data_IF_347875027065
#
_entry.id   IF_347875027065
#
_cell.length_a   1.000
_cell.length_b   1.000
_cell.length_c   1.000
_cell.angle_alpha   90.00
_cell.angle_beta   90.00
_cell.angle_gamma   90.00
#
_symmetry.space_group_name_H-M   'P 1'
#
loop_
_entity.id
_entity.type
_entity.pdbx_description
1 polymer ?
#
# COMPACT_ATOMS: atom_id res chain seq x y z
N UNK A 1 -22.40 -10.27 11.47
CA UNK A 1 -21.76 -9.40 11.11
C UNK A 1 -20.45 -8.96 11.56
N UNK A 2 -19.16 -9.15 11.08
CA UNK A 2 -18.05 -8.96 11.44
C UNK A 2 -17.98 -7.16 11.35
N UNK A 3 -17.53 -6.86 12.78
CA UNK A 3 -16.95 -5.44 13.07
C UNK A 3 -16.04 -5.29 11.89
N UNK A 4 -15.79 -3.39 11.71
CA UNK A 4 -14.87 -3.07 10.96
C UNK A 4 -13.46 -3.38 11.92
N UNK A 5 -13.67 -3.08 12.89
CA UNK A 5 -12.74 -3.08 14.33
C UNK A 5 -11.80 -4.32 14.06
N UNK A 6 -13.09 -5.54 14.98
CA UNK A 6 -12.18 -6.97 14.19
C UNK A 6 -11.71 -7.72 13.23
N UNK A 7 -12.15 -7.09 11.86
CA UNK A 7 -11.31 -7.53 11.17
C UNK A 7 -10.36 -6.88 10.67
N UNK A 8 -9.96 -5.25 10.96
CA UNK A 8 -9.03 -5.00 11.39
C UNK A 8 -7.86 -5.38 12.43
N UNK A 9 -8.48 -5.62 13.69
CA UNK A 9 -7.50 -6.86 14.94
C UNK A 9 -7.01 -7.51 14.21
N UNK A 10 -7.83 -8.21 13.26
CA UNK A 10 -7.21 -9.57 12.63
C UNK A 10 -6.25 -9.38 11.44
N UNK A 11 -6.47 -8.36 11.12
CA UNK A 11 -5.70 -7.65 9.69
C UNK A 11 -4.38 -6.99 10.39
N UNK A 12 -4.16 -6.37 11.80
CA UNK A 12 -3.22 -5.97 12.32
C UNK A 12 -2.19 -7.10 13.41
N UNK A 13 -2.88 -8.72 13.27
CA UNK A 13 -1.89 -9.17 14.01
C UNK A 13 -1.97 -8.91 15.77
N UNK A 14 -2.76 -8.60 16.00
CA UNK A 14 -2.35 -7.90 17.47
C UNK A 14 -3.46 -8.34 18.38
N UNK A 15 -2.94 -9.32 19.24
CA UNK A 15 -3.54 -9.43 20.60
C UNK A 15 -3.41 -8.83 21.93
N UNK A 16 -2.33 -7.94 21.06
CA UNK A 16 -1.75 -7.02 22.54
C UNK A 16 -2.29 -5.60 22.65
N UNK A 17 -2.35 -5.06 23.63
CA UNK A 17 -3.34 -3.76 24.09
C UNK A 17 -2.57 -2.71 23.15
N UNK A 18 -3.70 -1.61 22.81
CA UNK A 18 -3.90 -0.61 22.94
C UNK A 18 -2.73 0.78 23.11
N UNK A 19 -2.30 0.89 21.48
CA UNK A 19 -1.61 1.92 20.88
C UNK A 19 -1.78 2.03 19.36
N UNK A 20 -2.47 1.38 18.90
CA UNK A 20 -2.08 0.76 17.42
C UNK A 20 -3.08 1.62 16.83
N UNK A 21 -4.52 1.98 17.34
CA UNK A 21 -5.24 2.58 16.28
C UNK A 21 -4.87 3.60 15.89
N UNK A 22 -4.30 4.11 16.25
CA UNK A 22 -3.60 5.62 15.19
C UNK A 22 -3.07 5.17 14.16
N UNK A 23 -2.40 4.80 13.67
CA UNK A 23 -1.71 4.45 12.45
C UNK A 23 -1.96 3.10 11.20
N UNK A 24 -3.73 2.80 11.60
CA UNK A 24 -4.01 2.03 10.49
C UNK A 24 -3.85 2.58 9.07
N UNK A 25 -4.13 3.80 8.90
CA UNK A 25 -4.20 4.32 7.87
C UNK A 25 -2.67 4.15 6.77
N UNK A 26 -1.97 4.19 7.49
CA UNK A 26 -0.80 4.11 7.32
C UNK A 26 -0.62 2.83 6.60
N UNK A 27 -0.53 1.65 7.95
CA UNK A 27 -0.61 0.17 7.49
C UNK A 27 -1.83 -0.19 6.44
N UNK A 28 -2.94 0.30 6.10
CA UNK A 28 -3.37 -0.06 5.01
C UNK A 28 -2.80 0.10 3.40
N UNK A 29 -2.43 1.78 3.61
CA UNK A 29 -1.49 2.09 2.34
C UNK A 29 0.01 1.30 2.13
N UNK A 30 0.63 1.12 3.51
CA UNK A 30 1.90 0.36 3.28
C UNK A 30 1.59 -1.19 2.84
N UNK A 31 0.69 -1.84 3.08
CA UNK A 31 0.01 -2.89 2.94
C UNK A 31 -0.21 -3.30 1.29
N UNK A 32 -0.78 -2.34 0.84
CA UNK A 32 -1.20 -2.14 -0.69
C UNK A 32 0.18 -1.93 -1.80
N UNK A 33 1.21 -0.98 -1.38
CA UNK A 33 2.25 -1.11 -1.87
C UNK A 33 2.63 -1.99 -1.65
N UNK A 34 3.37 -2.68 -0.47
CA UNK A 34 3.80 -4.08 -0.46
C UNK A 34 3.30 -4.98 -1.39
N UNK A 35 2.15 -5.32 -1.45
CA UNK A 35 1.65 -5.99 -2.21
C UNK A 35 1.95 -6.28 -4.09
N UNK A 36 2.13 -5.04 -4.33
CA UNK A 36 3.09 -4.44 -5.41
C UNK A 36 4.07 -4.45 -5.61
N UNK A 37 5.03 -4.45 -4.80
CA UNK A 37 6.15 -4.08 -4.66
C UNK A 37 7.04 -6.26 -4.30
N UNK A 38 6.02 -6.96 -3.98
CA UNK A 38 6.02 -8.32 -3.53
C UNK A 38 5.43 -9.73 -4.00
N UNK A 39 5.23 -9.11 -5.82
CA UNK A 39 3.99 -10.07 -6.45
C UNK A 39 4.82 -11.00 -6.82
N UNK A 40 5.87 -10.63 -7.38
CA UNK A 40 7.00 -12.16 -7.52
C UNK A 40 7.97 -12.43 -7.10
N UNK A 41 7.58 -12.56 -5.91
CA UNK A 41 8.53 -12.56 -4.39
C UNK A 41 10.02 -12.18 -4.35
N UNK A 42 10.15 -11.28 -5.69
CA UNK A 42 11.56 -10.33 -5.21
C UNK A 42 10.79 -9.19 -4.76
N UNK A 43 11.83 -8.64 -3.77
CA UNK A 43 11.76 -7.17 -3.38
C UNK A 43 13.06 -6.62 -3.29
N UNK A 44 13.62 -5.91 -4.00
CA UNK A 44 15.07 -4.82 -4.30
C UNK A 44 15.02 -4.03 -3.30
N UNK A 45 16.15 -3.52 -3.85
CA UNK A 45 16.69 -2.69 -2.75
C UNK A 45 16.15 -0.93 -3.18
N UNK A 46 16.18 -1.20 -4.93
CA UNK A 46 15.61 0.11 -5.34
C UNK A 46 14.18 0.03 -4.81
N UNK A 47 13.56 -0.59 -4.64
CA UNK A 47 12.16 -0.82 -4.49
C UNK A 47 11.42 -0.90 -3.47
N UNK A 48 12.39 -1.19 -2.28
CA UNK A 48 12.06 -0.97 -1.24
C UNK A 48 12.73 0.60 -0.61
N UNK A 49 13.55 1.25 -1.33
CA UNK A 49 14.03 2.70 -0.96
C UNK A 49 12.96 3.58 -1.74
N UNK A 50 12.16 2.99 -2.59
CA UNK A 50 11.14 4.05 -3.41
C UNK A 50 9.50 3.79 -1.98
N UNK A 51 9.81 3.00 -1.87
CA UNK A 51 8.22 2.46 -1.10
C UNK A 51 8.40 2.99 0.38
N UNK A 52 10.00 3.26 1.14
CA UNK A 52 9.97 3.94 2.28
C UNK A 52 10.32 5.17 1.95
N UNK A 53 10.40 6.33 0.88
CA UNK A 53 10.62 7.47 0.13
C UNK A 53 9.01 7.60 0.28
N UNK A 54 8.04 6.84 -0.47
CA UNK A 54 6.36 7.41 -1.01
C UNK A 54 6.34 7.30 0.56
N UNK A 55 5.73 6.15 1.28
CA UNK A 55 5.37 6.16 2.47
C UNK A 55 5.56 7.60 3.90
N UNK A 56 6.85 7.44 3.87
CA UNK A 56 7.48 8.79 4.58
C UNK A 56 6.81 9.93 4.27
N UNK A 57 6.83 10.56 2.99
CA UNK A 57 6.25 11.61 2.34
C UNK A 57 5.27 11.44 2.22
N UNK A 58 4.18 10.71 1.75
CA UNK A 58 2.55 11.05 2.40
C UNK A 58 1.92 10.81 3.86
N UNK A 59 3.07 10.07 4.36
CA UNK A 59 2.34 10.31 5.67
C UNK A 59 3.22 11.18 7.03
N UNK A 60 4.52 11.77 6.44
CA UNK A 60 5.56 12.66 7.27
C UNK A 60 6.44 12.13 8.12
N UNK A 61 6.65 10.38 8.63
CA UNK A 61 6.75 9.42 9.01
C UNK A 61 8.68 9.88 9.24
N UNK A 62 9.43 9.50 10.80
CA UNK A 62 10.31 9.21 10.62
C UNK A 62 10.86 7.85 10.19
N UNK A 63 12.43 7.91 9.96
CA UNK A 63 12.99 6.37 9.43
C UNK A 63 12.59 5.18 10.09
N UNK A 64 13.11 5.47 11.78
CA UNK A 64 11.98 4.39 12.43
C UNK A 64 11.06 4.17 12.64
N UNK A 65 10.32 5.02 12.83
CA UNK A 65 8.80 4.73 12.61
C UNK A 65 8.26 3.90 10.93
N UNK A 66 8.93 4.59 10.30
CA UNK A 66 8.39 3.88 8.97
C UNK A 66 9.01 2.43 8.55
N UNK A 67 10.43 2.56 9.21
CA UNK A 67 10.94 0.63 9.30
C UNK A 67 10.03 0.10 10.01
N UNK A 68 9.74 0.31 11.26
CA UNK A 68 8.45 -0.10 12.03
C UNK A 68 7.38 -0.61 11.14
N UNK A 69 6.98 0.91 10.82
CA UNK A 69 5.97 0.48 9.97
C UNK A 69 5.77 -0.51 8.68
N UNK A 70 6.66 -0.79 7.60
CA UNK A 70 7.41 -1.72 6.27
C UNK A 70 7.17 -3.20 7.65
N UNK A 71 7.86 -3.34 8.10
CA UNK A 71 8.09 -4.96 8.89
C UNK A 71 6.45 -5.10 9.40
N UNK A 72 6.01 -4.12 10.17
CA UNK A 72 4.67 -4.65 10.68
C UNK A 72 3.68 -4.80 9.62
N UNK A 73 3.45 -4.51 8.18
CA UNK A 73 2.92 -4.50 7.01
C UNK A 73 3.25 -5.51 6.41
N UNK A 74 4.56 -6.22 5.98
CA UNK A 74 5.17 -7.23 5.85
C UNK A 74 4.51 -8.69 6.39
N UNK A 75 4.57 -8.02 8.10
CA UNK A 75 4.02 -9.54 8.93
C UNK A 75 2.62 -9.77 8.37
N UNK A 76 2.02 -8.73 8.55
CA UNK A 76 0.48 -9.34 7.99
C UNK A 76 0.07 -9.11 6.96
N UNK A 77 0.81 -8.74 5.62
CA UNK A 77 0.91 -9.59 4.10
C UNK A 77 1.34 -10.88 4.75
N UNK A 78 1.87 -11.44 4.81
CA UNK A 78 2.43 -12.99 5.18
C UNK A 78 1.14 -13.73 5.92
N UNK A 79 0.32 -12.69 6.16
CA UNK A 79 -0.80 -13.79 6.96
C UNK A 79 -2.12 -13.47 6.49
N UNK A 80 -2.04 -12.19 5.65
CA UNK A 80 -3.03 -12.31 4.90
C UNK A 80 -2.99 -12.64 3.41
N UNK A 81 -3.80 -13.35 2.80
CA UNK A 81 -3.46 -13.72 1.46
C UNK A 81 -4.09 -12.63 0.38
N UNK A 82 -4.58 -11.55 0.34
CA UNK A 82 -5.25 -10.64 0.32
C UNK A 82 -5.30 -10.14 0.59
N UNK A 83 -5.71 -8.60 -0.45
CA UNK A 83 -5.32 -6.81 -0.29
C UNK A 83 -7.10 -6.66 0.13
N UNK A 84 -7.72 -7.15 -0.28
CA UNK A 84 -9.30 -6.84 0.11
C UNK A 84 -9.85 -5.89 1.43
N UNK A 85 -8.78 -6.66 2.59
CA UNK A 85 -9.16 -6.11 3.83
C UNK A 85 -8.04 -4.80 3.44
N UNK A 86 -7.32 -3.96 3.01
CA UNK A 86 -6.37 -3.15 2.94
C UNK A 86 -7.40 -2.37 2.00
N UNK A 87 -7.92 -2.70 0.56
CA UNK A 87 -8.64 -1.91 -0.47
C UNK A 87 -9.91 -1.44 0.33
N UNK A 88 -10.41 -2.18 1.34
CA UNK A 88 -11.44 -2.12 2.13
C UNK A 88 -11.83 -0.52 2.78
N UNK A 89 -10.78 -0.78 3.74
CA UNK A 89 -9.86 0.32 5.09
C UNK A 89 -9.76 1.73 3.87
N UNK A 90 -9.15 1.37 2.92
CA UNK A 90 -8.76 2.86 2.43
C UNK A 90 -10.57 3.18 1.22
N UNK A 91 -10.70 2.65 1.02
CA UNK A 91 -12.16 2.74 0.64
C UNK A 91 -13.03 3.71 1.42
N UNK A 92 -12.90 3.26 3.15
CA UNK A 92 -13.66 4.00 3.95
C UNK A 92 -12.74 5.26 4.48
N UNK A 93 -11.91 5.18 4.28
CA UNK A 93 -11.01 6.11 5.42
C UNK A 93 -9.93 7.30 4.42
N UNK A 94 -9.53 6.94 3.14
CA UNK A 94 -9.27 8.26 2.41
C UNK A 94 -9.99 8.71 1.48
N UNK A 95 -9.58 10.10 0.90
CA UNK A 95 -10.46 10.80 -0.33
C UNK A 95 -10.04 10.20 -1.61
N UNK A 96 -11.00 10.88 -2.40
CA UNK A 96 -10.44 10.40 -4.00
C UNK A 96 -9.20 10.95 -4.15
N UNK A 97 -8.57 12.03 -3.75
CA UNK A 97 -7.16 12.60 -4.01
C UNK A 97 -6.23 11.59 -3.31
N UNK A 98 -6.23 11.04 -1.92
CA UNK A 98 -5.43 10.67 -1.17
C UNK A 98 -5.42 9.07 -2.20
N UNK A 99 -6.27 8.51 -2.46
CA UNK A 99 -6.42 7.30 -3.41
C UNK A 99 -5.29 7.10 -4.64
N UNK A 100 -5.80 8.66 -5.26
CA UNK A 100 -5.02 9.27 -6.45
C UNK A 100 -3.31 8.54 -5.76
N UNK A 101 -3.27 9.11 -5.00
CA UNK A 101 -1.46 9.60 -4.50
C UNK A 101 -1.59 8.28 -4.23
N UNK A 102 -1.80 7.22 -3.16
CA UNK A 102 -1.53 5.93 -3.58
C UNK A 102 -0.91 5.14 -4.61
N UNK A 103 -2.15 5.49 -5.52
CA UNK A 103 -2.17 4.47 -6.95
C UNK A 103 -0.56 5.64 -7.30
N UNK A 104 -0.38 6.33 -7.47
CA UNK A 104 0.59 6.65 -8.31
C UNK A 104 1.90 6.62 -7.50
N UNK A 105 2.10 6.33 -6.08
CA UNK A 105 3.56 5.91 -5.09
C UNK A 105 3.39 4.58 -5.52
N UNK A 106 2.33 3.35 -6.04
CA UNK A 106 2.62 2.17 -6.48
C UNK A 106 3.29 1.84 -7.76
N UNK A 107 2.60 3.04 -8.07
CA UNK A 107 3.83 3.19 -9.68
C UNK A 107 4.75 3.38 -9.49
N UNK A 108 4.90 4.43 -8.77
CA UNK A 108 6.61 4.67 -8.89
C UNK A 108 7.24 3.60 -8.15
N UNK A 109 6.89 2.89 -7.33
CA UNK A 109 7.54 1.64 -6.67
C UNK A 109 7.80 0.90 -7.82
N UNK A 110 6.85 0.28 -8.77
CA UNK A 110 6.54 -0.68 -9.85
C UNK A 110 7.81 0.28 -11.08
N UNK A 111 8.38 1.45 -10.90
CA UNK A 111 9.13 2.04 -11.73
C UNK A 111 10.77 2.21 -11.31
N UNK A 112 10.80 1.98 -9.89
CA UNK A 112 12.16 1.74 -9.28
C UNK A 112 12.98 1.18 -10.15
N UNK A 113 13.43 -0.10 -10.40
CA UNK A 113 14.37 -0.38 -10.75
C UNK A 113 14.39 -0.33 -12.94
N UNK A 114 13.73 0.42 -13.34
CA UNK A 114 13.28 0.80 -14.77
C UNK A 114 12.44 -0.70 -15.22
N UNK A 115 12.10 -1.21 -14.92
CA UNK A 115 11.72 -2.92 -15.45
C UNK A 115 10.53 -2.82 -14.97
N UNK A 116 9.14 -2.32 -15.29
CA UNK A 116 8.06 -2.74 -15.30
C UNK A 116 7.23 -4.09 -15.47
N UNK A 117 7.28 -5.00 -14.09
CA UNK A 117 6.63 -5.81 -14.91
C UNK A 117 5.47 -6.31 -14.87
N UNK A 118 4.63 -7.21 -15.64
CA UNK A 118 3.47 -7.29 -16.14
C UNK A 118 2.60 -7.34 -15.06
N UNK A 119 3.14 -8.33 -14.29
CA UNK A 119 2.45 -9.01 -12.73
C UNK A 119 2.32 -7.87 -11.56
N UNK A 120 3.40 -6.94 -11.67
CA UNK A 120 3.03 -5.34 -11.11
C UNK A 120 2.07 -4.68 -11.61
N UNK A 121 2.23 -4.58 -12.33
CA UNK A 121 1.20 -3.70 -13.40
C UNK A 121 -0.67 -4.25 -13.50
N UNK A 122 -0.59 -5.75 -13.66
CA UNK A 122 -1.69 -6.00 -13.04
C UNK A 122 -2.26 -6.07 -11.80
N UNK A 123 -1.64 -6.49 -10.49
CA UNK A 123 -1.64 -5.94 -9.51
C UNK A 123 -2.05 -4.73 -9.15
N UNK A 124 -1.17 -3.69 -9.64
CA UNK A 124 -1.63 -2.13 -9.32
C UNK A 124 -3.14 -2.14 -10.29
N UNK A 125 -3.41 -2.73 -11.38
CA UNK A 125 -4.79 -2.20 -12.27
C UNK A 125 -6.02 -2.95 -11.22
N UNK A 126 -5.60 -4.36 -10.45
CA UNK A 126 -6.45 -4.89 -9.59
C UNK A 126 -6.67 -4.03 -8.49
N UNK A 127 -5.83 -3.30 -7.89
CA UNK A 127 -6.01 -2.52 -6.57
C UNK A 127 -6.72 -1.23 -7.15
N UNK A 128 -6.83 -0.69 -8.26
CA UNK A 128 -7.07 0.56 -8.94
C UNK A 128 -8.89 0.23 -8.88
N UNK A 129 -8.83 -0.72 -9.23
CA UNK A 129 -10.38 -1.23 -9.58
C UNK A 129 -11.02 -1.30 -7.90
N UNK A 130 -10.38 -2.30 -7.33
CA UNK A 130 -11.18 -2.20 -5.99
C UNK A 130 -10.97 -1.04 -5.11
N UNK A 131 -10.22 0.39 -5.56
CA UNK A 131 -10.24 1.59 -5.01
C UNK A 131 -11.29 2.26 -5.52
N UNK A 132 -12.21 1.91 -6.70
CA UNK A 132 -12.76 2.66 -7.43
C UNK A 132 -12.13 3.62 -8.30
N UNK A 133 -11.14 3.33 -8.56
CA UNK A 133 -10.28 4.18 -9.35
C UNK A 133 -10.76 4.80 -11.24
N UNK A 134 -11.20 5.52 -11.35
CA UNK A 134 -11.70 5.36 -12.78
C UNK A 134 -10.25 5.04 -13.86
N UNK A 135 -10.63 5.03 -15.21
CA UNK A 135 -9.50 4.26 -15.83
C UNK A 135 -8.66 5.69 -16.36
N UNK A 136 -9.00 6.91 -16.19
CA UNK A 136 -9.10 8.22 -16.79
C UNK A 136 -7.79 8.96 -15.87
N UNK A 137 -7.55 8.01 -14.12
CA UNK A 137 -7.31 8.87 -12.84
C UNK A 137 -5.65 7.34 -12.82
N UNK A 138 -6.40 6.13 -13.41
CA UNK A 138 -5.60 5.40 -13.26
C UNK A 138 -4.34 5.56 -14.59
N UNK A 139 -4.29 6.26 -15.35
CA UNK A 139 -3.51 6.37 -16.72
C UNK A 139 -2.67 7.92 -16.65
N UNK A 140 -3.18 8.57 -15.40
CA UNK A 140 -2.93 9.54 -15.26
C UNK A 140 -1.61 9.50 -14.28
N UNK A 141 -1.91 8.47 -13.52
CA UNK A 141 -1.14 8.22 -12.03
C UNK A 141 0.13 7.44 -12.70
N UNK A 142 -0.21 6.76 -13.84
CA UNK A 142 1.15 6.05 -14.43
C UNK A 142 2.14 7.15 -15.10
N UNK A 143 1.51 7.60 -15.95
CA UNK A 143 2.12 8.90 -16.56
C UNK A 143 3.03 9.68 -15.44
N UNK A 144 2.24 10.40 -14.34
CA UNK A 144 2.88 10.77 -13.04
C UNK A 144 4.01 10.42 -12.29
N UNK A 145 4.00 9.33 -12.31
CA UNK A 145 5.00 8.02 -11.53
C UNK A 145 5.92 8.21 -12.68
N UNK A 146 5.97 7.78 -13.93
CA UNK A 146 6.75 7.73 -15.12
C UNK A 146 7.81 9.00 -15.17
N UNK A 147 7.15 10.24 -15.15
CA UNK A 147 7.63 11.14 -15.60
C UNK A 147 8.37 12.35 -14.10
N UNK A 148 8.31 11.53 -13.25
CA UNK A 148 8.31 12.20 -11.92
C UNK A 148 10.22 11.62 -11.57
#
# INVERSE_FOLDING_TARGET
MTNLKSALRELLGTTTEVEDDSRARELAAAGLMLEVATVDHHLDASEMQTLLQELGQQFHLDGETLHNLVERARNNASQNTSVYPFTRYVNDHFTQEEKFDLLTGMWRIAYADLNLDKYEEYTIRKIADLLHMSQSDFIRAKVIARDG
#
